data_IF_540822866634
#
_entry.id   IF_540822866634
#
_cell.length_a   1.000
_cell.length_b   1.000
_cell.length_c   1.000
_cell.angle_alpha   90.00
_cell.angle_beta   90.00
_cell.angle_gamma   90.00
#
_symmetry.space_group_name_H-M   'P 1'
#
loop_
_entity.id
_entity.type
_entity.pdbx_description
1 polymer ?
#
# COMPACT_ATOMS: atom_id res chain seq x y z
N UNK A 1 24.18 -2.53 31.64
CA UNK A 1 23.32 -1.06 31.28
C UNK A 1 24.15 -1.43 29.95
N UNK A 2 23.69 -1.93 28.70
CA UNK A 2 25.24 -1.61 27.84
C UNK A 2 23.94 -3.01 26.58
N UNK A 3 22.65 -2.76 26.14
CA UNK A 3 21.89 -3.41 25.29
C UNK A 3 21.13 -2.61 24.76
N UNK A 4 20.81 -1.94 24.47
CA UNK A 4 19.54 -0.82 23.78
C UNK A 4 19.58 -0.03 23.02
N UNK A 5 21.16 0.65 22.34
CA UNK A 5 21.75 1.06 21.76
C UNK A 5 21.64 0.18 19.57
N UNK A 6 21.91 -0.88 20.02
CA UNK A 6 22.20 -1.54 18.46
C UNK A 6 20.57 -1.90 17.52
N UNK A 7 19.56 -2.74 18.19
CA UNK A 7 18.93 -2.67 17.99
C UNK A 7 17.94 -1.62 17.29
N UNK A 8 17.55 -0.22 17.78
CA UNK A 8 17.58 1.09 16.96
C UNK A 8 17.76 1.56 16.22
N UNK A 9 19.33 0.98 15.70
CA UNK A 9 20.27 1.81 14.73
C UNK A 9 20.57 0.41 13.67
N UNK A 10 19.34 -0.92 13.90
CA UNK A 10 19.10 -1.67 12.71
C UNK A 10 18.12 -1.51 11.61
N UNK A 11 17.22 -0.53 11.98
CA UNK A 11 16.14 -0.36 11.52
C UNK A 11 16.38 0.96 10.17
N UNK A 12 17.31 0.21 9.43
CA UNK A 12 18.14 0.97 8.30
C UNK A 12 16.34 1.18 7.62
N UNK A 13 15.96 2.29 7.27
CA UNK A 13 14.88 2.51 6.17
C UNK A 13 15.37 2.17 5.06
N UNK A 14 15.17 1.59 4.46
CA UNK A 14 15.43 0.73 2.94
C UNK A 14 14.41 1.90 2.16
N UNK A 15 15.63 2.64 2.06
CA UNK A 15 14.95 3.56 0.68
C UNK A 15 15.06 2.53 -0.40
N UNK A 16 13.44 2.92 -1.07
CA UNK A 16 13.38 2.14 -2.60
C UNK A 16 14.29 3.68 -3.56
N UNK A 17 15.10 2.84 -4.28
CA UNK A 17 15.86 4.12 -5.06
C UNK A 17 15.30 3.58 -6.68
N UNK A 18 15.70 4.50 -7.13
CA UNK A 18 15.12 3.88 -8.97
C UNK A 18 16.20 4.74 -9.96
N UNK A 19 17.33 4.39 -10.50
CA UNK A 19 17.90 4.54 -11.44
C UNK A 19 17.10 5.85 -12.59
N UNK A 20 17.68 6.90 -12.96
CA UNK A 20 17.56 7.78 -13.64
C UNK A 20 17.50 6.69 -15.21
N UNK A 21 16.37 7.30 -15.68
CA UNK A 21 15.25 6.79 -16.85
C UNK A 21 14.84 5.29 -16.55
N UNK A 22 14.69 4.75 -15.18
CA UNK A 22 13.66 3.90 -14.99
C UNK A 22 12.42 4.15 -14.99
N UNK A 23 11.44 2.97 -15.65
CA UNK A 23 10.19 3.34 -16.07
C UNK A 23 9.36 2.19 -15.14
N UNK A 24 7.82 2.90 -15.21
CA UNK A 24 7.09 1.69 -14.45
C UNK A 24 6.24 1.06 -15.43
N UNK A 25 5.82 -0.11 -16.27
CA UNK A 25 4.67 -0.28 -17.00
C UNK A 25 4.06 -1.02 -15.88
N UNK A 26 2.69 -0.96 -16.63
CA UNK A 26 1.25 -1.29 -16.26
C UNK A 26 0.69 -1.85 -17.36
N UNK A 27 0.11 -3.39 -17.44
CA UNK A 27 -0.34 -3.90 -18.48
C UNK A 27 -1.69 -5.00 -18.68
N UNK A 28 -2.52 -4.08 -18.59
CA UNK A 28 -3.88 -5.20 -18.63
C UNK A 28 -4.06 -5.82 -19.60
N UNK A 29 -4.78 -6.82 -19.50
CA UNK A 29 -5.56 -8.08 -20.21
C UNK A 29 -6.85 -7.96 -20.15
N UNK A 30 -8.09 -7.56 -20.71
CA UNK A 30 -8.87 -8.02 -20.47
C UNK A 30 -10.04 -8.66 -22.05
N UNK A 31 -10.48 -10.15 -21.65
CA UNK A 31 -11.05 -10.18 -22.40
C UNK A 31 -12.68 -10.61 -22.17
N UNK A 32 -13.14 -10.13 -22.90
CA UNK A 32 -14.99 -10.37 -22.73
C UNK A 32 -15.64 -11.36 -23.90
N UNK A 33 -16.06 -12.17 -23.45
CA UNK A 33 -16.46 -13.69 -24.05
C UNK A 33 -18.25 -12.76 -25.20
N UNK A 34 -18.15 -13.33 -26.17
CA UNK A 34 -19.44 -12.68 -26.74
C UNK A 34 -20.07 -14.12 -26.52
N UNK A 35 -21.29 -13.79 -25.99
CA UNK A 35 -22.26 -14.54 -25.98
C UNK A 35 -22.73 -14.82 -27.56
N UNK A 36 -22.73 -15.84 -28.50
CA UNK A 36 -22.84 -16.40 -29.14
C UNK A 36 -23.17 -18.28 -29.03
N UNK A 37 -24.69 -18.22 -29.68
CA UNK A 37 -25.25 -20.05 -29.55
C UNK A 37 -24.76 -20.81 -30.28
N UNK A 38 -23.81 -20.15 -31.52
CA UNK A 38 -22.87 -20.96 -32.72
C UNK A 38 -21.50 -21.16 -33.13
N UNK A 39 -20.75 -20.19 -31.60
CA UNK A 39 -19.31 -20.05 -32.14
C UNK A 39 -19.17 -19.59 -30.36
N UNK A 40 -17.92 -20.15 -30.01
CA UNK A 40 -17.16 -19.40 -28.92
C UNK A 40 -16.48 -18.51 -28.98
N UNK A 41 -16.94 -17.04 -29.67
CA UNK A 41 -15.94 -16.03 -30.14
C UNK A 41 -15.46 -15.01 -28.63
N UNK A 42 -14.51 -14.23 -28.78
CA UNK A 42 -14.22 -13.10 -27.97
C UNK A 42 -13.37 -11.89 -28.12
N UNK A 43 -13.80 -10.52 -27.61
CA UNK A 43 -12.97 -9.85 -27.97
C UNK A 43 -12.09 -9.02 -26.31
N UNK A 44 -10.61 -9.05 -27.35
CA UNK A 44 -9.33 -8.93 -26.27
C UNK A 44 -9.00 -7.94 -26.39
N UNK A 45 -8.83 -6.51 -25.48
CA UNK A 45 -7.76 -5.39 -25.25
C UNK A 45 -7.32 -5.54 -24.42
N UNK A 46 -5.89 -4.76 -24.92
CA UNK A 46 -4.51 -4.90 -24.40
C UNK A 46 -4.34 -3.37 -23.95
N UNK A 47 -4.52 -2.85 -22.73
CA UNK A 47 -3.98 -1.73 -22.18
C UNK A 47 -2.48 -1.84 -21.94
N UNK A 48 -1.66 -0.72 -22.46
CA UNK A 48 -0.39 -0.75 -21.87
C UNK A 48 -0.33 1.03 -21.29
N UNK A 49 0.12 1.12 -20.05
CA UNK A 49 0.46 2.39 -19.61
C UNK A 49 2.29 2.74 -18.95
N UNK A 50 3.02 3.40 -19.59
CA UNK A 50 4.12 3.77 -18.87
C UNK A 50 4.00 4.53 -17.73
N UNK A 51 4.80 4.40 -16.29
CA UNK A 51 4.76 6.26 -15.64
C UNK A 51 6.53 5.71 -15.31
N UNK A 52 6.87 7.41 -15.69
CA UNK A 52 8.24 7.85 -15.00
C UNK A 52 8.50 7.09 -13.56
N UNK A 53 9.54 7.02 -12.95
CA UNK A 53 9.48 6.44 -11.72
C UNK A 53 10.66 7.91 -11.25
N UNK A 54 10.14 8.21 -9.71
CA UNK A 54 10.84 9.38 -9.06
C UNK A 54 11.81 8.48 -8.98
N UNK A 55 13.02 9.63 -8.71
CA UNK A 55 14.33 8.84 -7.77
C UNK A 55 14.13 8.74 -6.60
N UNK A 56 12.84 9.49 -6.03
CA UNK A 56 12.96 9.26 -4.69
C UNK A 56 11.68 8.98 -4.32
N UNK A 57 11.36 7.67 -3.72
CA UNK A 57 10.33 7.37 -3.03
C UNK A 57 9.28 8.69 -2.27
N UNK A 58 10.27 9.45 -1.73
CA UNK A 58 9.11 10.49 -1.05
C UNK A 58 8.80 11.66 -2.18
N UNK A 59 9.11 11.77 -3.46
CA UNK A 59 8.15 12.31 -4.41
C UNK A 59 6.52 11.84 -4.76
N UNK A 60 6.87 10.32 -4.30
CA UNK A 60 5.36 10.01 -5.12
C UNK A 60 4.30 10.30 -4.23
N UNK A 61 4.34 10.94 -3.12
CA UNK A 61 3.29 12.24 -2.15
C UNK A 61 2.78 13.48 -2.78
N UNK A 62 3.68 14.28 -3.62
CA UNK A 62 3.57 15.56 -4.31
C UNK A 62 3.01 15.67 -5.86
N UNK A 63 2.96 14.29 -5.89
CA UNK A 63 1.77 14.59 -7.85
C UNK A 63 0.59 14.05 -7.52
N UNK A 64 -0.30 13.69 -6.54
CA UNK A 64 -1.46 14.18 -6.38
C UNK A 64 -2.29 15.22 -6.06
N UNK A 65 -2.19 16.20 -7.04
CA UNK A 65 -2.96 17.28 -6.82
C UNK A 65 -2.68 18.66 -6.93
N UNK A 66 -2.39 19.55 -7.68
CA UNK A 66 -1.82 21.08 -7.35
C UNK A 66 -3.34 21.17 -6.49
N UNK A 67 -2.62 21.67 -5.05
CA UNK A 67 -3.12 22.38 -3.84
C UNK A 67 -1.77 22.77 -2.98
N UNK A 68 -1.03 23.82 -3.14
CA UNK A 68 -0.39 24.61 -2.16
C UNK A 68 -0.88 24.45 -0.39
N UNK A 69 -1.79 24.45 -0.33
CA UNK A 69 -2.39 24.33 1.21
C UNK A 69 -1.99 22.86 2.05
N UNK A 70 -1.66 21.84 1.53
CA UNK A 70 -1.73 20.52 2.07
C UNK A 70 -0.75 19.98 2.93
N UNK A 71 0.65 21.01 2.66
CA UNK A 71 2.11 20.23 2.94
C UNK A 71 2.13 20.54 4.58
N UNK A 72 1.16 21.54 5.02
CA UNK A 72 0.95 21.69 6.52
C UNK A 72 0.45 20.78 7.07
N UNK A 73 -0.33 19.70 6.79
CA UNK A 73 -1.40 18.74 7.54
C UNK A 73 -0.97 17.45 7.65
N UNK A 74 -0.02 17.00 6.81
CA UNK A 74 -0.03 15.28 6.86
C UNK A 74 1.53 15.42 7.36
N UNK A 75 2.15 16.14 8.15
CA UNK A 75 3.33 15.70 8.95
C UNK A 75 2.70 14.75 10.59
N UNK A 76 1.29 15.27 10.52
CA UNK A 76 0.22 14.33 11.77
C UNK A 76 -0.63 13.44 11.60
N UNK A 77 -0.21 12.86 9.77
CA UNK A 77 -1.27 11.68 9.64
C UNK A 77 -0.52 10.13 9.65
N UNK A 78 0.77 10.59 10.02
CA UNK A 78 2.19 9.51 10.11
C UNK A 78 1.95 9.14 11.62
N UNK A 79 0.81 9.06 12.33
CA UNK A 79 0.31 8.21 13.67
C UNK A 79 -0.41 7.16 13.71
N UNK A 80 -0.73 6.58 12.69
CA UNK A 80 -1.59 5.13 12.97
C UNK A 80 -0.16 4.52 13.42
N UNK A 81 -0.09 4.59 14.38
CA UNK A 81 0.93 3.35 15.09
C UNK A 81 -0.22 2.51 15.56
N UNK A 82 -0.78 1.74 14.99
CA UNK A 82 -1.99 0.86 15.64
C UNK A 82 -0.69 -0.20 16.40
N UNK A 83 -0.34 -0.11 17.29
CA UNK A 83 0.64 -1.21 18.16
C UNK A 83 -0.08 -2.61 18.50
N UNK A 84 0.57 -3.12 18.47
CA UNK A 84 0.21 -4.73 18.82
C UNK A 84 -0.48 -5.06 19.90
N UNK A 85 -0.09 -4.46 20.93
CA UNK A 85 -0.69 -4.63 22.18
C UNK A 85 -2.01 -4.02 22.56
N UNK A 86 -2.23 -3.01 21.49
CA UNK A 86 -3.94 -2.69 21.70
C UNK A 86 -4.51 -3.41 20.72
N UNK A 87 -3.37 -3.96 19.32
CA UNK A 87 -4.71 -5.08 18.66
C UNK A 87 -5.22 -6.23 19.68
N UNK A 88 -4.14 -6.33 19.96
CA UNK A 88 -4.76 -8.22 20.70
C UNK A 88 -5.11 -7.70 21.91
N UNK A 89 -5.37 -6.69 22.89
CA UNK A 89 -6.06 -6.44 24.29
C UNK A 89 -7.35 -6.70 23.41
N UNK A 90 -7.46 -5.79 22.36
CA UNK A 90 -9.17 -5.83 21.67
C UNK A 90 -9.70 -6.92 20.91
N UNK A 91 -8.34 -8.06 20.80
CA UNK A 91 -8.70 -9.23 20.27
C UNK A 91 -9.54 -9.84 21.66
N UNK A 92 -8.08 -9.77 22.53
CA UNK A 92 -8.65 -10.90 23.81
C UNK A 92 -10.26 -10.09 23.93
N UNK A 93 -10.54 -9.45 24.45
CA UNK A 93 -11.76 -9.00 25.02
C UNK A 93 -12.79 -9.34 24.10
N UNK A 94 -13.16 -9.55 22.72
CA UNK A 94 -13.44 -10.15 22.14
C UNK A 94 -13.78 -11.57 21.97
N UNK A 95 -12.89 -12.10 22.13
CA UNK A 95 -13.32 -13.57 22.57
C UNK A 95 -13.57 -13.67 23.55
N UNK A 96 -13.27 -13.25 24.92
CA UNK A 96 -13.38 -13.35 26.34
C UNK A 96 -15.25 -13.12 26.42
N UNK A 97 -15.39 -11.87 25.59
CA UNK A 97 -17.45 -11.83 25.59
C UNK A 97 -17.58 -12.60 24.59
N UNK A 98 -17.62 -13.09 23.45
CA UNK A 98 -17.88 -15.06 23.09
C UNK A 98 -18.11 -15.69 24.18
N UNK A 99 -17.14 -16.12 24.49
CA UNK A 99 -17.53 -17.19 25.78
C UNK A 99 -17.99 -16.72 27.00
N UNK A 100 -18.25 -15.52 26.90
CA UNK A 100 -19.30 -15.69 27.91
C UNK A 100 -20.97 -15.47 27.83
N UNK A 101 -21.42 -15.23 26.17
CA UNK A 101 -22.15 -15.00 25.86
C UNK A 101 -23.18 -16.76 24.90
N UNK A 102 -22.04 -17.50 25.37
CA UNK A 102 -22.31 -19.30 25.13
C UNK A 102 -22.71 -20.34 26.34
N UNK A 103 -22.54 -19.05 27.63
CA UNK A 103 -22.77 -19.93 28.89
C UNK A 103 -24.06 -19.50 29.21
#
# INVERSE_FOLDING_TARGET
MEMRMTDAMQRHVRSLSFPEDSKMGLFFALAIPLDDPTSTMSVAMFLEAEYELPTNVTEIEQTSGDDEGRIKRNANRQRSIIDRTTIYAMLESKFESSVTRIK
#
